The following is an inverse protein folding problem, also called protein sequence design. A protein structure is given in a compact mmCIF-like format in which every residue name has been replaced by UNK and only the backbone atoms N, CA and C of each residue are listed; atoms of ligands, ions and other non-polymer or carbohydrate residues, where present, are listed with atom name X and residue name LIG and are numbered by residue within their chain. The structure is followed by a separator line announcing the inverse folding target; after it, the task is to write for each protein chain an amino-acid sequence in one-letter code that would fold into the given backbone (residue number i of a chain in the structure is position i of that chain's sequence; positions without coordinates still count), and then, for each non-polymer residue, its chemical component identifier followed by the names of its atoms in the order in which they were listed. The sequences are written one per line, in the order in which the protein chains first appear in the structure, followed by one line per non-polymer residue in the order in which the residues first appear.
data_IF_601762737038
#
_entry.id   IF_601762737038
#
_cell.length_a   1.000
_cell.length_b   1.000
_cell.length_c   1.000
_cell.angle_alpha   90.00
_cell.angle_beta   90.00
_cell.angle_gamma   90.00
#
_symmetry.space_group_name_H-M   'P 1'
#
loop_
_entity.id
_entity.type
_entity.pdbx_description
1 polymer ?
#
# COMPACT_ATOMS: atom_id res chain seq x y z
N UNK A 1 21.86 0.03 -20.51
CA UNK A 1 21.84 -1.19 -19.19
C UNK A 1 20.67 -1.80 -19.36
N UNK A 2 20.66 -3.10 -19.87
CA UNK A 2 19.89 -3.99 -20.05
C UNK A 2 19.58 -5.32 -18.72
N UNK A 3 18.32 -5.34 -18.99
CA UNK A 3 17.99 -6.23 -17.64
C UNK A 3 17.54 -7.32 -18.15
N UNK A 4 18.63 -7.97 -17.45
CA UNK A 4 18.46 -9.45 -18.41
C UNK A 4 17.45 -10.49 -17.45
N UNK A 5 16.60 -11.39 -18.34
CA UNK A 5 15.05 -11.91 -17.64
C UNK A 5 15.93 -13.42 -17.73
N UNK A 6 15.70 -13.86 -16.12
CA UNK A 6 15.60 -15.14 -15.65
C UNK A 6 14.60 -15.79 -15.39
N UNK A 7 14.59 -17.04 -16.19
CA UNK A 7 12.78 -17.76 -15.73
C UNK A 7 12.93 -18.42 -14.93
N UNK A 8 12.14 -18.11 -13.94
CA UNK A 8 11.59 -19.58 -12.98
C UNK A 8 10.04 -19.26 -12.97
N UNK A 9 9.04 -20.17 -13.26
CA UNK A 9 7.75 -19.95 -13.30
C UNK A 9 7.50 -20.80 -11.66
N UNK A 10 6.84 -19.94 -11.22
CA UNK A 10 5.92 -20.68 -9.98
C UNK A 10 4.42 -19.83 -9.66
N UNK A 11 3.85 -19.83 -10.98
CA UNK A 11 2.50 -19.21 -11.16
C UNK A 11 1.35 -20.05 -10.18
N UNK A 12 0.60 -19.44 -9.38
CA UNK A 12 -0.63 -19.40 -9.15
C UNK A 12 -0.73 -17.63 -8.91
N UNK A 13 -0.64 -17.10 -10.44
CA UNK A 13 -0.55 -15.94 -10.89
C UNK A 13 0.33 -14.56 -10.34
N UNK A 14 1.12 -14.84 -11.23
CA UNK A 14 2.34 -13.54 -11.26
C UNK A 14 2.02 -11.99 -10.76
N UNK A 15 1.84 -12.10 -9.37
CA UNK A 15 1.18 -10.37 -9.00
C UNK A 15 2.40 -10.03 -9.09
N UNK A 16 2.33 -8.71 -10.43
CA UNK A 16 3.43 -7.96 -10.36
C UNK A 16 3.62 -7.46 -8.89
N UNK A 17 5.17 -7.68 -8.03
CA UNK A 17 5.18 -6.94 -6.74
C UNK A 17 4.93 -5.38 -6.53
N UNK A 18 5.73 -4.82 -7.80
CA UNK A 18 5.66 -3.24 -7.82
C UNK A 18 4.18 -2.72 -7.68
N UNK A 19 3.71 -3.22 -8.87
CA UNK A 19 2.05 -3.00 -9.00
C UNK A 19 1.41 -3.23 -7.55
N UNK A 20 1.46 -4.45 -6.84
CA UNK A 20 1.04 -4.43 -5.28
C UNK A 20 1.45 -3.63 -4.22
N UNK A 21 2.60 -3.35 -4.44
CA UNK A 21 3.29 -1.97 -3.49
C UNK A 21 2.33 -0.89 -4.13
N UNK A 22 2.48 -0.34 -4.83
CA UNK A 22 2.12 1.06 -5.75
C UNK A 22 0.36 0.61 -5.27
N UNK A 23 -0.65 -0.67 -5.67
CA UNK A 23 -1.78 -0.30 -5.33
C UNK A 23 -1.67 -0.12 -3.92
N UNK A 24 -1.72 -0.66 -2.75
CA UNK A 24 -1.44 -0.72 -1.38
C UNK A 24 -1.32 0.74 -1.49
N UNK A 25 0.13 1.58 -1.89
CA UNK A 25 0.11 2.83 -1.26
C UNK A 25 -0.92 3.65 -1.81
N UNK A 26 -1.44 3.22 -3.26
CA UNK A 26 -2.63 4.14 -3.39
C UNK A 26 -3.91 3.68 -2.68
N UNK A 27 -4.46 2.88 -2.27
CA UNK A 27 -5.43 2.95 -1.72
C UNK A 27 -5.91 3.22 -0.21
N UNK A 28 -4.69 3.86 0.26
CA UNK A 28 -4.97 4.75 1.37
C UNK A 28 -5.00 5.93 1.57
N UNK A 29 -5.68 6.74 1.96
CA UNK A 29 -5.83 8.40 1.90
C UNK A 29 -5.44 8.84 3.25
N UNK A 30 -5.63 7.93 4.71
CA UNK A 30 -4.49 8.30 5.41
C UNK A 30 -3.85 7.16 6.28
N UNK A 31 -3.14 6.86 6.93
CA UNK A 31 -2.56 5.66 7.47
C UNK A 31 -1.03 5.39 7.01
N UNK A 32 -0.87 4.11 6.96
CA UNK A 32 0.71 3.76 6.89
C UNK A 32 0.17 2.10 6.47
N UNK A 33 1.53 2.37 5.04
CA UNK A 33 1.82 1.19 4.53
C UNK A 33 3.00 0.36 5.23
N UNK A 34 3.17 -0.93 5.78
CA UNK A 34 4.12 -1.61 6.05
C UNK A 34 4.41 -2.95 5.14
N UNK A 35 6.27 -2.87 4.91
CA UNK A 35 6.43 -3.96 3.96
C UNK A 35 7.20 -4.77 4.74
N UNK A 36 7.13 -5.92 4.37
CA UNK A 36 8.21 -7.47 5.18
C UNK A 36 8.75 -7.28 4.05
N UNK A 37 10.02 -7.32 4.21
CA UNK A 37 11.17 -8.56 3.12
C UNK A 37 11.71 -9.10 4.15
N UNK A 38 12.09 -10.51 3.20
CA UNK A 38 12.74 -11.98 3.80
C UNK A 38 13.64 -11.63 2.81
N UNK A 39 15.22 -12.39 2.65
CA UNK A 39 16.05 -13.05 1.46
C UNK A 39 15.63 -12.12 0.13
N UNK A 40 15.61 -10.57 0.34
CA UNK A 40 15.50 -10.03 -0.88
C UNK A 40 14.07 -9.66 -1.65
N UNK A 41 13.00 -10.82 -0.78
CA UNK A 41 11.86 -10.87 -1.25
C UNK A 41 10.68 -10.23 -0.71
N UNK A 42 9.71 -9.44 -1.07
CA UNK A 42 8.70 -9.32 -0.41
C UNK A 42 7.75 -10.13 -0.06
N UNK A 43 7.78 -10.50 1.35
CA UNK A 43 6.81 -11.35 1.90
C UNK A 43 5.32 -11.23 2.49
N UNK A 44 4.93 -9.88 2.48
CA UNK A 44 3.99 -9.29 2.99
C UNK A 44 4.07 -7.85 2.96
N UNK A 45 2.59 -7.46 2.96
CA UNK A 45 2.00 -5.69 3.03
C UNK A 45 1.14 -6.03 3.36
N UNK A 46 1.25 -4.51 4.48
CA UNK A 46 0.06 -4.98 5.29
C UNK A 46 -0.72 -3.47 5.43
N UNK A 47 -1.78 -2.82 5.57
CA UNK A 47 -1.90 -1.78 5.29
C UNK A 47 -2.99 -1.15 6.50
N UNK A 48 -2.60 -0.13 7.35
CA UNK A 48 -3.56 0.31 8.23
C UNK A 48 -4.06 1.95 8.20
N UNK A 49 -5.06 1.97 7.65
CA UNK A 49 -6.27 3.06 7.50
C UNK A 49 -6.16 3.18 9.00
N UNK A 50 -6.26 4.91 8.44
CA UNK A 50 -6.55 5.67 9.92
C UNK A 50 -8.01 6.59 9.61
N UNK A 51 -9.00 7.11 10.13
CA UNK A 51 -10.17 8.02 9.42
C UNK A 51 -9.73 9.35 10.24
N UNK A 52 -9.55 10.40 9.80
CA UNK A 52 -10.00 11.52 10.56
C UNK A 52 -11.53 12.06 10.54
N UNK A 53 -11.60 12.09 11.96
CA UNK A 53 -12.59 13.16 12.07
C UNK A 53 -12.81 14.55 12.19
N UNK A 54 -13.01 15.29 11.05
CA UNK A 54 -13.20 16.36 11.54
C UNK A 54 -13.97 16.90 12.21
N UNK A 55 -14.03 17.43 13.91
CA UNK A 55 -15.03 17.95 14.40
C UNK A 55 -15.61 18.86 13.41
N UNK A 56 -16.96 18.80 12.97
CA UNK A 56 -17.51 19.72 12.31
C UNK A 56 -17.55 20.85 13.02
N UNK A 57 -16.99 21.81 13.36
CA UNK A 57 -17.26 23.06 14.71
C UNK A 57 -18.18 23.89 13.75
N UNK A 58 -19.19 23.45 13.82
CA UNK A 58 -20.45 24.16 14.07
C UNK A 58 -21.05 25.08 15.20
N UNK A 59 -19.88 25.83 14.98
CA UNK A 59 -20.22 27.18 15.93
C UNK A 59 -21.26 27.62 15.36
N UNK A 60 -22.96 26.67 15.43
CA UNK A 60 -23.68 27.92 15.21
C UNK A 60 -23.43 30.22 16.08
N UNK A 61 -22.39 30.38 15.95
CA UNK A 61 -22.78 31.69 16.72
C UNK A 61 -23.69 32.79 15.81
N UNK A 62 -24.62 32.64 17.16
CA UNK A 62 -25.72 33.93 16.97
C UNK A 62 -26.32 34.26 15.79
N UNK A 63 -27.62 34.69 16.07
CA UNK A 63 -28.53 35.35 17.36
C UNK A 63 -30.07 34.73 16.82
#
# INVERSE_FOLDING_TARGET
MKYSTTPQDHHPVSRNIDQEVLRAIASIQYGSVEIIIHEGQVVQIECREKIRIHSANNIRRIE
#
